data_IF_776483455548
#
_entry.id   IF_776483455548
#
_cell.length_a   1.000
_cell.length_b   1.000
_cell.length_c   1.000
_cell.angle_alpha   90.00
_cell.angle_beta   90.00
_cell.angle_gamma   90.00
#
_symmetry.space_group_name_H-M   'P 1'
#
loop_
_entity.id
_entity.type
_entity.pdbx_description
1 polymer ?
#
# COMPACT_ATOMS: atom_id res chain seq x y z
N UNK A 1 10.03 18.48 5.46
CA UNK A 1 10.70 17.39 4.86
C UNK A 1 11.56 16.77 5.03
N UNK A 2 12.22 15.62 5.11
CA UNK A 2 13.30 15.18 5.35
C UNK A 2 13.48 13.93 5.03
N UNK A 3 14.50 13.44 3.47
CA UNK A 3 14.89 12.66 3.32
C UNK A 3 15.78 11.82 3.49
N UNK A 4 16.15 10.68 3.78
CA UNK A 4 17.38 9.87 4.59
C UNK A 4 17.18 8.17 4.03
N UNK A 5 18.54 7.28 4.11
CA UNK A 5 18.12 5.79 3.93
C UNK A 5 18.20 5.42 5.29
N UNK A 6 17.93 4.47 5.72
CA UNK A 6 17.73 3.88 6.89
C UNK A 6 18.36 2.00 6.24
N UNK A 7 19.00 1.02 7.04
CA UNK A 7 19.37 -0.23 6.43
C UNK A 7 18.24 -1.42 7.31
N UNK A 8 17.78 -2.26 6.21
CA UNK A 8 16.62 -3.15 6.18
C UNK A 8 17.70 -4.09 6.87
N UNK A 9 16.58 -5.23 7.51
CA UNK A 9 17.23 -6.44 7.87
C UNK A 9 18.08 -7.04 6.71
N UNK A 10 18.27 -7.55 5.59
CA UNK A 10 19.60 -7.52 4.54
C UNK A 10 20.37 -6.64 4.72
N UNK A 11 20.29 -5.78 5.27
CA UNK A 11 21.37 -4.53 5.02
C UNK A 11 21.21 -3.69 3.78
N UNK A 12 20.33 -3.73 3.32
CA UNK A 12 19.93 -2.71 1.89
C UNK A 12 19.58 -1.16 2.13
N UNK A 13 19.91 -0.28 1.79
CA UNK A 13 19.71 0.98 1.74
C UNK A 13 18.26 1.22 0.82
N UNK A 14 17.06 1.51 2.46
CA UNK A 14 15.78 2.10 1.89
C UNK A 14 15.41 3.42 2.11
N UNK A 15 15.13 3.99 1.11
CA UNK A 15 14.72 5.37 0.86
C UNK A 15 13.60 5.89 1.80
N UNK A 16 13.72 6.67 2.74
CA UNK A 16 12.81 7.31 3.82
C UNK A 16 12.36 8.23 3.44
N UNK A 17 11.03 9.16 3.46
CA UNK A 17 10.81 10.57 4.04
C UNK A 17 10.00 10.55 4.71
N UNK A 18 10.36 11.67 5.35
CA UNK A 18 9.05 12.12 6.73
C UNK A 18 9.16 13.57 6.28
N UNK A 19 7.58 13.68 6.96
CA UNK A 19 7.33 15.27 6.97
C UNK A 19 6.56 15.28 8.23
N UNK A 20 7.15 16.33 8.95
CA UNK A 20 7.43 16.30 10.49
C UNK A 20 5.61 17.52 10.60
N UNK A 21 4.77 16.97 11.41
CA UNK A 21 3.50 18.19 11.46
C UNK A 21 4.14 19.09 12.73
N UNK A 22 3.98 20.36 12.35
CA UNK A 22 4.49 21.20 13.68
C UNK A 22 3.93 20.89 15.29
N UNK A 23 2.39 20.47 15.04
CA UNK A 23 1.75 20.09 16.15
C UNK A 23 1.45 18.65 16.05
N UNK A 24 1.97 18.00 16.28
CA UNK A 24 1.65 16.61 15.92
C UNK A 24 0.50 15.63 16.56
N UNK A 25 -0.64 15.46 16.06
CA UNK A 25 -1.53 15.01 16.66
C UNK A 25 -1.59 13.29 16.69
N UNK A 26 -0.94 12.67 15.55
CA UNK A 26 -0.55 11.59 15.34
C UNK A 26 0.39 11.25 14.22
N UNK A 27 0.80 9.97 13.97
CA UNK A 27 1.63 9.43 13.46
C UNK A 27 1.10 8.19 12.23
N UNK A 28 1.39 8.43 10.53
CA UNK A 28 1.29 7.89 9.90
C UNK A 28 1.80 7.09 8.67
N UNK A 29 1.93 6.26 8.48
CA UNK A 29 2.71 5.37 7.08
C UNK A 29 2.08 5.06 5.98
N UNK A 30 2.21 5.40 4.88
CA UNK A 30 1.85 5.37 3.92
C UNK A 30 2.68 4.64 2.38
N UNK A 31 1.80 3.77 2.09
CA UNK A 31 3.19 2.35 1.49
C UNK A 31 2.30 2.63 0.42
N UNK A 32 3.40 2.97 -1.13
CA UNK A 32 3.01 2.21 -2.13
C UNK A 32 3.02 0.81 -2.71
N UNK A 33 1.88 0.86 -3.69
CA UNK A 33 2.02 -0.84 -5.01
C UNK A 33 3.46 -1.38 -5.29
N UNK A 34 3.46 -2.17 -5.55
CA UNK A 34 4.28 -3.22 -6.71
C UNK A 34 4.66 -2.13 -7.59
N UNK A 35 5.98 -1.85 -7.71
CA UNK A 35 6.60 -0.93 -8.60
C UNK A 35 6.33 0.23 -8.69
N UNK A 36 5.92 0.53 -7.50
CA UNK A 36 5.41 2.23 -7.25
C UNK A 36 6.61 2.70 -6.99
N UNK A 37 6.58 3.79 -6.45
CA UNK A 37 7.51 4.79 -5.48
C UNK A 37 6.81 5.65 -4.42
N UNK A 38 7.21 6.49 -3.57
CA UNK A 38 6.83 6.83 -2.44
C UNK A 38 6.38 8.80 -2.68
N UNK A 39 6.55 9.07 -3.81
CA UNK A 39 6.28 10.31 -4.64
C UNK A 39 5.16 10.03 -5.93
N UNK A 40 4.89 8.67 -5.83
CA UNK A 40 3.65 8.86 -6.84
C UNK A 40 2.06 9.41 -6.38
N UNK A 41 1.71 10.40 -7.18
CA UNK A 41 0.67 11.21 -7.12
C UNK A 41 -0.52 11.12 -6.14
N UNK A 42 -1.11 9.76 -6.41
CA UNK A 42 -1.97 9.38 -5.28
C UNK A 42 -1.27 8.86 -3.94
N UNK A 43 -0.17 8.28 -3.87
CA UNK A 43 0.94 7.91 -2.43
C UNK A 43 1.02 9.53 -1.59
N UNK A 44 1.36 10.70 -2.60
CA UNK A 44 1.64 11.94 -2.20
C UNK A 44 0.00 12.56 -1.72
N UNK A 45 -1.40 12.33 -2.16
CA UNK A 45 -2.62 12.95 -2.17
C UNK A 45 -3.28 12.10 -0.69
N UNK A 46 -2.78 10.91 -0.22
CA UNK A 46 -2.73 10.15 1.27
C UNK A 46 -2.12 10.39 2.39
N UNK A 47 -1.18 11.05 1.73
CA UNK A 47 0.48 12.06 2.94
C UNK A 47 -0.01 13.14 3.30
N UNK A 48 -0.39 14.10 2.04
CA UNK A 48 -1.00 15.46 2.45
C UNK A 48 -2.36 15.21 2.99
N UNK A 49 -3.29 14.46 2.95
CA UNK A 49 -4.19 14.33 3.68
C UNK A 49 -3.90 14.12 5.66
N UNK A 50 -3.06 13.43 5.58
CA UNK A 50 -2.67 13.28 6.96
C UNK A 50 -1.76 14.42 7.67
N UNK A 51 -1.17 14.73 6.28
CA UNK A 51 -0.15 15.95 7.05
C UNK A 51 -1.04 17.17 7.14
N UNK A 52 -1.82 17.51 6.33
CA UNK A 52 -3.16 18.57 6.84
C UNK A 52 -3.77 18.26 8.16
N UNK A 53 -4.50 17.34 8.30
CA UNK A 53 -4.58 17.30 9.56
C UNK A 53 -3.93 16.53 11.23
N UNK A 54 -2.07 17.28 10.81
CA UNK A 54 -1.57 17.28 11.83
C UNK A 54 -0.85 16.37 12.18
N UNK A 55 -0.75 15.30 11.11
CA UNK A 55 -0.49 13.63 11.29
C UNK A 55 1.52 13.84 11.02
N UNK A 56 2.49 13.73 11.36
CA UNK A 56 3.49 13.22 10.81
C UNK A 56 3.55 12.41 9.89
N UNK A 57 4.10 12.11 8.53
CA UNK A 57 4.22 11.01 7.80
C UNK A 57 5.22 10.92 7.50
N UNK A 58 5.70 9.27 7.41
CA UNK A 58 6.30 8.47 6.74
C UNK A 58 6.18 7.79 5.39
N UNK A 59 6.67 8.00 4.20
CA UNK A 59 6.64 7.30 3.07
C UNK A 59 8.12 6.94 2.94
N UNK A 60 8.11 5.43 2.55
CA UNK A 60 9.61 4.62 2.01
C UNK A 60 9.01 4.07 0.48
N UNK A 61 9.74 3.84 -0.18
CA UNK A 61 10.23 3.24 -1.41
C UNK A 61 10.76 1.73 -0.96
N UNK A 62 9.77 0.78 -1.08
CA UNK A 62 9.88 -0.56 -0.47
C UNK A 62 11.33 -1.16 -1.71
N UNK A 63 12.22 -2.32 -0.87
CA UNK A 63 13.38 -2.69 -1.81
C UNK A 63 12.41 -2.88 -3.05
N UNK A 64 13.81 -3.42 -4.14
CA UNK A 64 13.31 -3.93 -5.21
C UNK A 64 11.87 -2.99 -6.18
N UNK A 65 12.05 -1.68 -6.21
CA UNK A 65 10.97 -0.97 -6.67
C UNK A 65 11.49 -0.07 -7.62
N UNK A 66 11.15 0.85 -8.57
CA UNK A 66 11.48 1.73 -9.01
C UNK A 66 11.72 2.99 -8.93
N UNK A 67 11.78 3.06 -7.11
CA UNK A 67 12.02 4.33 -6.52
C UNK A 67 13.92 4.38 -5.96
N UNK A 68 13.99 4.88 -4.96
CA UNK A 68 15.08 4.86 -4.67
C UNK A 68 16.30 4.47 -3.77
N UNK A 69 15.52 3.20 -3.47
CA UNK A 69 15.68 2.13 -2.66
C UNK A 69 16.29 1.48 -3.33
N UNK A 70 17.63 0.62 -2.34
CA UNK A 70 17.94 -0.69 -3.63
C UNK A 70 17.40 -1.74 -3.65
N UNK A 71 18.06 -2.81 -4.80
CA UNK A 71 17.65 -3.91 -5.38
C UNK A 71 16.83 -3.61 -6.77
N UNK A 72 16.75 -4.87 -7.37
CA UNK A 72 15.91 -4.80 -8.67
C UNK A 72 14.72 -5.17 -8.69
N UNK A 73 13.47 -4.40 -9.77
CA UNK A 73 12.27 -4.55 -9.84
C UNK A 73 12.05 -6.28 -9.57
N UNK A 74 12.55 -7.01 -11.00
CA UNK A 74 12.43 -8.33 -11.30
C UNK A 74 12.22 -8.76 -10.26
N UNK A 75 13.31 -8.82 -8.79
CA UNK A 75 13.19 -9.62 -7.44
C UNK A 75 12.37 -9.19 -6.50
N UNK A 76 10.96 -8.24 -6.76
CA UNK A 76 10.04 -8.38 -6.01
C UNK A 76 9.70 -9.36 -5.24
N UNK A 77 9.11 -9.12 -4.13
CA UNK A 77 7.71 -10.15 -3.61
C UNK A 77 7.21 -9.43 -2.70
N UNK A 78 6.00 -10.28 -2.21
CA UNK A 78 5.35 -9.13 -1.13
C UNK A 78 5.51 -9.53 -0.01
N UNK A 79 6.51 -10.56 0.08
CA UNK A 79 7.35 -10.59 1.50
C UNK A 79 8.26 -9.67 1.43
N UNK A 80 9.32 -9.27 0.58
CA UNK A 80 10.03 -8.34 0.52
C UNK A 80 9.38 -6.38 1.02
N UNK A 81 8.58 -6.78 0.41
CA UNK A 81 7.58 -5.03 0.79
C UNK A 81 7.13 -5.14 2.15
N UNK A 82 6.82 -6.23 2.78
CA UNK A 82 6.30 -6.39 3.87
C UNK A 82 7.07 -6.68 5.24
N UNK A 83 8.51 -6.82 4.85
CA UNK A 83 9.85 -7.04 5.80
C UNK A 83 10.12 -5.62 5.56
N UNK A 84 10.04 -5.04 4.18
CA UNK A 84 10.73 -3.49 4.47
C UNK A 84 9.85 -2.46 5.33
N UNK A 85 8.80 -2.87 5.14
CA UNK A 85 7.34 -2.00 6.13
C UNK A 85 7.54 -2.51 7.65
N UNK A 86 7.65 -3.35 8.03
CA UNK A 86 8.23 -3.70 9.73
C UNK A 86 9.38 -3.10 10.01
N UNK A 87 10.68 -3.05 9.02
CA UNK A 87 12.12 -2.32 9.38
C UNK A 87 12.09 -0.70 9.00
N UNK A 88 11.09 -0.47 8.62
CA UNK A 88 10.97 0.97 8.73
C UNK A 88 10.14 1.22 10.02
N UNK A 89 8.93 0.68 9.83
CA UNK A 89 8.14 0.91 11.65
C UNK A 89 9.39 0.71 13.31
N UNK A 90 9.77 -0.17 12.12
CA UNK A 90 10.80 -0.65 13.74
C UNK A 90 12.18 0.59 13.54
N UNK A 91 12.31 1.01 12.75
CA UNK A 91 13.31 1.92 12.90
C UNK A 91 12.49 3.50 13.41
N UNK A 92 11.33 3.49 12.80
CA UNK A 92 10.52 4.61 13.57
C UNK A 92 10.53 4.67 14.70
N UNK A 93 9.99 3.47 15.87
CA UNK A 93 9.64 3.37 16.71
C UNK A 93 10.98 3.89 17.84
N UNK A 94 12.40 3.72 17.22
CA UNK A 94 13.57 4.79 17.77
C UNK A 94 13.70 5.74 17.95
N UNK A 95 12.68 6.96 16.95
CA UNK A 95 12.56 8.46 17.04
C UNK A 95 12.05 9.17 18.14
N UNK A 96 12.48 9.68 18.69
CA UNK A 96 11.44 11.11 19.94
C UNK A 96 10.59 11.20 18.81
N UNK A 97 9.99 11.39 18.04
CA UNK A 97 9.13 11.71 17.56
C UNK A 97 7.70 10.71 16.94
N UNK A 98 7.90 9.49 17.56
CA UNK A 98 7.11 8.08 17.50
C UNK A 98 6.19 8.27 18.43
N UNK A 99 5.02 7.58 18.00
CA UNK A 99 3.62 7.93 18.70
C UNK A 99 2.84 6.97 18.18
N UNK A 100 2.30 6.07 19.23
CA UNK A 100 1.75 5.21 18.61
C UNK A 100 0.13 5.30 19.65
N UNK A 101 -0.93 4.80 19.27
CA UNK A 101 -1.10 3.90 17.99
C UNK A 101 -1.21 4.86 16.92
N UNK A 102 -0.35 4.24 15.75
CA UNK A 102 -0.24 5.50 14.74
C UNK A 102 -1.11 4.72 13.56
N UNK A 103 -1.17 5.46 12.09
CA UNK A 103 -2.26 5.19 11.07
C UNK A 103 -1.46 4.41 10.07
N UNK A 104 -2.09 3.37 8.81
CA UNK A 104 -1.40 3.03 8.05
C UNK A 104 -2.19 3.32 6.80
N UNK A 105 -1.90 3.46 5.66
CA UNK A 105 -2.35 3.82 4.68
C UNK A 105 -1.89 3.36 3.66
N UNK A 106 -2.18 2.68 2.45
CA UNK A 106 -1.63 2.00 1.49
C UNK A 106 -1.74 2.09 0.08
N UNK A 107 -1.27 1.45 -1.33
CA UNK A 107 -2.20 1.28 -2.22
C UNK A 107 -1.62 -0.52 -2.71
N UNK A 108 -2.58 -0.93 -3.90
CA UNK A 108 -2.45 -2.41 -4.06
C UNK A 108 -1.80 -3.19 -3.29
N UNK A 109 -0.49 -3.81 -3.49
CA UNK A 109 0.33 -4.71 -2.82
C UNK A 109 0.99 -3.81 -1.41
N UNK A 110 0.77 -2.49 -1.27
CA UNK A 110 1.10 -1.87 -0.50
C UNK A 110 -0.25 -1.52 0.76
N UNK A 111 -1.19 -1.79 0.42
CA UNK A 111 -2.24 -1.98 1.24
C UNK A 111 -2.40 -3.28 1.62
N UNK A 112 -1.60 -4.55 0.83
CA UNK A 112 -1.93 -5.99 1.37
C UNK A 112 -1.08 -5.98 2.81
N UNK A 113 0.03 -5.47 2.53
CA UNK A 113 1.43 -5.13 3.42
C UNK A 113 0.78 -4.56 4.21
N UNK A 114 0.58 -3.35 4.89
CA UNK A 114 -0.38 -2.70 5.74
C UNK A 114 -1.46 -2.98 6.51
N UNK A 115 -2.08 -3.88 6.22
CA UNK A 115 -3.50 -4.57 5.85
C UNK A 115 -2.53 -5.95 6.93
N UNK A 116 -1.76 -6.76 6.62
CA UNK A 116 -1.26 -7.69 7.28
C UNK A 116 -0.73 -7.36 8.41
N UNK A 117 0.39 -6.29 8.44
CA UNK A 117 0.78 -5.64 9.68
C UNK A 117 -0.47 -5.30 10.78
N UNK A 118 -1.23 -4.43 10.39
CA UNK A 118 -2.84 -3.98 11.44
C UNK A 118 -3.20 -5.43 11.61
N UNK A 119 -2.95 -6.61 11.11
CA UNK A 119 -3.66 -8.06 11.21
C UNK A 119 -2.71 -8.63 12.94
N UNK A 120 -1.35 -8.59 12.50
CA UNK A 120 -0.56 -8.97 13.24
C UNK A 120 -0.22 -8.12 14.60
N UNK A 121 -0.44 -7.00 14.88
CA UNK A 121 -0.27 -5.84 15.66
C UNK A 121 -1.37 -4.94 15.34
N UNK A 122 -2.60 -5.28 16.18
CA UNK A 122 -4.00 -4.77 15.94
C UNK A 122 -3.85 -3.23 16.89
N UNK A 123 -3.06 -3.74 18.04
CA UNK A 123 -3.11 -3.13 19.25
C UNK A 123 -2.03 -1.45 18.79
N UNK A 124 -0.55 -1.51 18.26
CA UNK A 124 -0.41 -0.28 17.77
C UNK A 124 -1.05 0.20 16.28
N UNK A 125 -2.31 -0.27 15.90
CA UNK A 125 -3.30 0.55 14.50
C UNK A 125 -3.88 1.70 15.11
N UNK A 126 -3.94 2.75 15.44
CA UNK A 126 -5.10 3.39 15.10
C UNK A 126 -6.21 3.31 14.68
N UNK A 127 -5.97 3.45 12.93
CA UNK A 127 -6.80 3.32 11.79
C UNK A 127 -6.30 2.43 10.75
N UNK A 128 -6.79 2.43 9.79
CA UNK A 128 -6.05 1.39 8.35
C UNK A 128 -6.84 2.17 7.00
N UNK A 129 -6.65 3.06 6.00
CA UNK A 129 -6.77 2.91 5.14
C UNK A 129 -6.30 2.34 4.06
N UNK A 130 -6.64 1.31 3.80
CA UNK A 130 -6.09 0.80 2.08
C UNK A 130 -6.73 0.43 1.08
N UNK A 131 -6.10 1.19 0.13
CA UNK A 131 -6.85 1.80 -1.38
C UNK A 131 -6.53 0.59 -2.50
N UNK A 132 -7.62 0.18 -2.97
CA UNK A 132 -7.08 -0.58 -4.74
C UNK A 132 -6.51 -2.04 -3.72
N UNK A 133 -7.22 -2.83 -2.85
CA UNK A 133 -6.17 -3.49 -2.01
C UNK A 133 -6.38 -4.88 -2.47
N UNK A 134 -4.84 -5.52 -2.64
CA UNK A 134 -4.88 -6.87 -2.98
C UNK A 134 -5.57 -7.27 -1.81
N UNK A 135 -6.52 -8.06 -1.73
CA UNK A 135 -7.60 -8.49 -0.35
C UNK A 135 -6.72 -10.12 -0.26
N UNK A 136 -6.62 -10.66 -1.18
CA UNK A 136 -6.35 -12.17 -1.53
C UNK A 136 -5.23 -12.49 -2.70
N UNK A 137 -3.57 -12.36 -2.50
CA UNK A 137 -3.15 -13.33 -4.16
C UNK A 137 -3.74 -14.36 -4.93
N UNK A 138 -4.36 -15.40 -4.18
CA UNK A 138 -5.37 -15.97 -5.13
C UNK A 138 -6.39 -15.64 -5.72
N UNK A 139 -7.30 -14.87 -5.13
CA UNK A 139 -8.35 -13.36 -6.11
C UNK A 139 -7.89 -12.71 -6.68
N UNK A 140 -6.45 -12.27 -6.38
CA UNK A 140 -5.84 -11.45 -7.14
C UNK A 140 -5.45 -11.89 -9.09
N UNK A 141 -5.39 -13.29 -8.85
CA UNK A 141 -4.53 -14.30 -9.59
C UNK A 141 -5.49 -14.16 -10.62
N UNK A 142 -7.05 -14.48 -9.82
CA UNK A 142 -7.89 -15.47 -10.87
C UNK A 142 -8.65 -14.24 -11.63
N UNK A 143 -8.59 -12.91 -11.43
CA UNK A 143 -9.03 -11.46 -12.05
C UNK A 143 -8.61 -11.99 -13.66
N UNK A 144 -9.67 -11.32 -14.49
CA UNK A 144 -9.19 -11.63 -16.00
C UNK A 144 -8.19 -11.02 -16.56
N UNK A 145 -8.03 -9.77 -15.95
CA UNK A 145 -6.06 -9.75 -16.79
C UNK A 145 -5.12 -9.87 -15.73
N UNK A 146 -5.18 -11.13 -15.07
CA UNK A 146 -4.03 -12.14 -14.03
C UNK A 146 -3.89 -13.10 -14.99
N UNK A 147 -5.05 -13.37 -14.98
CA UNK A 147 -5.19 -15.16 -15.59
C UNK A 147 -4.57 -15.15 -16.76
N UNK A 148 -4.86 -14.41 -18.07
CA UNK A 148 -4.33 -14.39 -19.19
C UNK A 148 -2.83 -14.32 -19.07
N UNK A 149 -2.00 -13.67 -18.21
CA UNK A 149 -0.63 -13.13 -18.09
C UNK A 149 -0.06 -14.48 -17.20
N UNK A 150 -1.04 -15.14 -16.40
CA UNK A 150 -0.47 -16.04 -15.66
C UNK A 150 0.04 -18.24 -15.96
N UNK A 151 -0.54 -17.89 -17.41
CA UNK A 151 -0.21 -19.25 -17.55
C UNK A 151 1.35 -19.02 -18.61
N UNK A 152 1.44 -17.30 -19.17
CA UNK A 152 2.68 -17.59 -19.59
C UNK A 152 3.85 -17.12 -18.46
N UNK A 153 3.66 -16.39 -17.94
CA UNK A 153 4.57 -16.31 -16.75
C UNK A 153 5.10 -17.24 -16.02
N UNK A 154 4.42 -18.85 -15.58
CA UNK A 154 4.23 -19.40 -15.47
C UNK A 154 5.53 -20.54 -16.28
N UNK A 155 5.06 -20.62 -17.72
CA UNK A 155 5.67 -20.93 -18.57
C UNK A 155 6.91 -20.16 -19.05
N UNK A 156 7.13 -19.02 -18.70
CA UNK A 156 8.78 -18.50 -19.16
C UNK A 156 9.45 -17.90 -18.17
N UNK A 157 8.48 -17.93 -16.77
CA UNK A 157 9.58 -17.44 -15.31
C UNK A 157 9.54 -15.99 -15.29
N UNK A 158 8.92 -15.53 -16.10
CA UNK A 158 8.88 -13.63 -16.42
C UNK A 158 7.37 -12.99 -16.97
N UNK A 159 7.11 -12.41 -16.09
CA UNK A 159 5.86 -11.35 -16.64
C UNK A 159 6.77 -9.95 -17.08
N UNK A 160 6.56 -9.48 -18.28
CA UNK A 160 6.70 -8.47 -19.08
C UNK A 160 5.39 -7.40 -19.23
N UNK A 161 5.73 -6.32 -19.27
CA UNK A 161 4.72 -4.83 -19.42
C UNK A 161 5.51 -3.70 -19.74
N UNK A 162 4.82 -2.78 -20.40
CA UNK A 162 5.36 -1.76 -20.44
C UNK A 162 4.74 -0.90 -18.87
N UNK A 163 6.06 0.09 -18.57
CA UNK A 163 5.60 1.07 -17.82
C UNK A 163 5.28 2.12 -18.11
N UNK A 164 3.36 2.49 -17.29
CA UNK A 164 2.73 3.40 -17.46
C UNK A 164 3.06 4.50 -17.09
N UNK A 165 3.58 4.39 -15.71
CA UNK A 165 4.22 5.61 -15.26
C UNK A 165 5.74 6.25 -15.66
N UNK A 166 6.84 5.30 -16.22
CA UNK A 166 8.07 5.77 -17.12
C UNK A 166 7.28 4.83 -18.29
N UNK A 167 7.45 6.12 -19.27
CA UNK A 167 7.76 5.54 -20.83
C UNK A 167 8.73 4.92 -21.23
N UNK A 168 8.68 3.43 -22.03
CA UNK A 168 9.96 3.82 -22.59
C UNK A 168 10.51 2.78 -21.69
N UNK A 169 10.35 2.30 -20.52
CA UNK A 169 10.40 1.07 -19.52
C UNK A 169 9.66 0.03 -19.88
N UNK A 170 10.76 -1.09 -19.96
CA UNK A 170 9.74 -2.41 -19.78
C UNK A 170 10.15 -2.77 -18.28
N UNK A 171 8.83 -3.34 -17.78
CA UNK A 171 9.10 -3.83 -16.02
C UNK A 171 9.02 -5.02 -16.67
N UNK A 172 10.17 -5.66 -16.13
CA UNK A 172 10.09 -7.56 -15.63
C UNK A 172 9.84 -7.94 -14.44
N UNK A 173 9.32 -9.27 -14.35
CA UNK A 173 8.87 -9.83 -13.01
C UNK A 173 9.19 -11.15 -12.95
N UNK A 174 10.13 -11.92 -11.85
CA UNK A 174 10.34 -13.25 -11.97
C UNK A 174 8.47 -13.59 -11.22
N UNK A 175 8.85 -15.24 -11.63
CA UNK A 175 7.21 -15.84 -11.58
C UNK A 175 7.22 -15.82 -9.79
N UNK A 176 8.52 -15.85 -9.01
CA UNK A 176 8.77 -15.99 -7.70
C UNK A 176 7.16 -15.17 -7.01
N UNK A 177 7.58 -13.73 -7.26
CA UNK A 177 6.50 -12.96 -6.85
C UNK A 177 5.46 -13.36 -7.02
N UNK A 178 4.59 -13.68 -8.13
CA UNK A 178 2.94 -14.34 -8.03
C UNK A 178 3.32 -15.73 -6.97
N UNK A 179 4.38 -16.99 -6.83
CA UNK A 179 4.35 -17.57 -5.84
C UNK A 179 4.44 -17.46 -4.55
N UNK A 180 4.84 -16.50 -4.48
CA UNK A 180 4.93 -15.46 -3.23
C UNK A 180 4.00 -14.89 -2.54
N UNK A 181 3.05 -14.22 -3.95
CA UNK A 181 1.53 -13.68 -3.45
C UNK A 181 0.43 -14.25 -2.93
N UNK A 182 0.54 -15.79 -3.87
CA UNK A 182 -0.07 -16.20 -3.64
C UNK A 182 -0.75 -17.68 -2.14
N UNK A 183 0.91 -17.12 -1.28
CA UNK A 183 0.48 -17.18 0.31
C UNK A 183 -0.37 -16.16 1.25
N UNK A 184 -0.47 -14.94 0.79
CA UNK A 184 -1.21 -13.84 1.39
C UNK A 184 -2.76 -13.68 1.35
N UNK A 185 -3.48 -13.69 2.17
CA UNK A 185 -4.79 -13.75 2.20
C UNK A 185 -5.56 -12.86 3.42
N UNK A 186 -6.14 -11.83 3.21
CA UNK A 186 -6.75 -11.22 4.54
C UNK A 186 -7.55 -11.49 5.21
N UNK A 187 -8.50 -12.23 4.21
CA UNK A 187 -9.68 -12.80 4.38
C UNK A 187 -9.74 -13.74 5.88
N UNK A 188 -8.97 -14.28 5.87
CA UNK A 188 -9.06 -15.45 7.11
C UNK A 188 -9.18 -14.40 8.58
N UNK A 189 -8.54 -13.65 8.40
CA UNK A 189 -7.85 -12.66 9.82
C UNK A 189 -8.50 -11.39 9.75
N UNK A 190 -9.81 -10.87 8.93
CA UNK A 190 -10.12 -10.06 8.78
C UNK A 190 -10.81 -9.48 10.32
N UNK A 191 -11.12 -10.03 11.06
CA UNK A 191 -11.82 -10.38 11.96
C UNK A 191 -10.94 -9.40 13.50
N UNK A 192 -9.22 -9.55 13.02
CA UNK A 192 -8.44 -8.89 13.68
C UNK A 192 -8.33 -7.56 13.39
N UNK A 193 -8.96 -6.74 12.51
CA UNK A 193 -9.29 -5.29 11.85
C UNK A 193 -10.01 -4.85 12.47
N UNK A 194 -9.68 -4.72 14.48
CA UNK A 194 -11.06 -4.17 15.11
C UNK A 194 -11.15 -2.47 14.89
N UNK A 195 -9.54 -2.25 14.81
CA UNK A 195 -9.61 -0.20 14.21
C UNK A 195 -10.53 -0.10 13.45
N UNK A 196 -10.78 1.37 13.30
CA UNK A 196 -11.43 1.93 11.83
C UNK A 196 -10.87 1.89 10.67
N UNK A 197 -11.69 1.08 9.59
CA UNK A 197 -11.10 0.69 8.07
C UNK A 197 -11.68 1.49 7.37
N UNK A 198 -10.98 2.93 6.33
CA UNK A 198 -11.50 3.30 5.37
C UNK A 198 -10.65 2.25 3.81
N UNK A 199 -11.83 1.78 3.20
CA UNK A 199 -11.59 0.96 1.98
C UNK A 199 -12.04 2.11 1.05
N UNK A 200 -11.01 2.02 -0.51
CA UNK A 200 -11.55 3.06 -1.61
C UNK A 200 -11.02 2.16 -3.04
N UNK A 201 -11.63 2.10 -3.65
CA UNK A 201 -11.24 1.87 -4.72
C UNK A 201 -12.15 1.97 -6.49
N UNK A 202 -11.58 1.91 -7.40
CA UNK A 202 -11.95 2.08 -8.53
C UNK A 202 -12.87 1.66 -8.98
N UNK A 203 -14.14 1.96 -9.55
CA UNK A 203 -15.00 1.23 -10.21
C UNK A 203 -14.75 0.80 -11.88
N UNK A 204 -13.88 1.20 -12.19
CA UNK A 204 -12.82 0.73 -13.42
C UNK A 204 -11.35 0.19 -12.98
N UNK A 205 -11.07 -0.14 -11.71
CA UNK A 205 -10.00 -1.34 -11.57
C UNK A 205 -10.12 -2.80 -11.69
N UNK A 206 -9.30 -3.37 -12.62
CA UNK A 206 -9.25 -4.22 -13.47
C UNK A 206 -8.20 -5.26 -12.56
N UNK A 207 -7.29 -4.69 -11.87
CA UNK A 207 -5.98 -5.38 -11.03
C UNK A 207 -6.93 -5.81 -9.89
N UNK A 208 -7.37 -5.18 -9.00
CA UNK A 208 -7.98 -5.01 -7.64
C UNK A 208 -9.77 -4.81 -7.63
N UNK A 209 -10.76 -5.49 -7.98
CA UNK A 209 -11.42 -5.21 -8.50
C UNK A 209 -12.45 -4.78 -7.13
N UNK A 210 -14.03 -3.95 -7.32
CA UNK A 210 -14.62 -3.58 -6.43
C UNK A 210 -15.27 -4.55 -5.42
N UNK A 211 -15.79 -5.85 -5.93
CA UNK A 211 -16.19 -7.20 -5.59
C UNK A 211 -15.11 -7.62 -4.56
N UNK A 212 -13.66 -7.87 -4.65
CA UNK A 212 -12.89 -7.98 -3.84
C UNK A 212 -12.57 -7.08 -2.56
N UNK A 213 -12.90 -5.44 -2.70
CA UNK A 213 -12.85 -4.91 -1.54
C UNK A 213 -14.35 -5.45 -0.74
N UNK A 214 -15.15 -5.60 -1.42
CA UNK A 214 -16.26 -5.70 -0.94
C UNK A 214 -16.43 -7.43 0.24
N UNK A 215 -16.14 -8.24 -0.16
CA UNK A 215 -15.38 -9.32 0.64
C UNK A 215 -14.65 -8.83 1.40
N UNK A 216 -13.61 -7.84 1.87
CA UNK A 216 -12.85 -7.82 2.90
C UNK A 216 -14.16 -6.29 3.74
N UNK A 217 -14.85 -5.55 3.28
CA UNK A 217 -15.55 -5.05 3.80
C UNK A 217 -16.43 -5.88 5.01
N UNK A 218 -17.32 -6.79 4.08
CA UNK A 218 -18.15 -7.76 4.91
C UNK A 218 -17.20 -8.39 6.35
N UNK A 219 -16.51 -8.43 5.90
CA UNK A 219 -15.88 -9.39 7.19
C UNK A 219 -15.07 -8.64 8.18
N UNK A 220 -14.67 -6.97 8.02
CA UNK A 220 -14.20 -6.20 8.66
C UNK A 220 -15.23 -6.44 10.18
N UNK A 221 -14.76 -6.27 11.15
CA UNK A 221 -15.57 -6.04 12.57
C UNK A 221 -16.21 -5.38 13.17
N UNK A 222 -15.39 -3.84 12.97
CA UNK A 222 -15.14 -2.78 13.56
C UNK A 222 -16.11 -1.26 12.65
N UNK A 223 -15.41 -0.41 12.76
CA UNK A 223 -15.91 1.05 12.30
C UNK A 223 -15.48 0.81 10.84
N UNK A 224 -16.07 1.08 10.14
CA UNK A 224 -15.69 0.61 8.20
C UNK A 224 -16.55 1.31 7.09
N UNK A 225 -15.52 1.94 6.32
CA UNK A 225 -16.76 2.57 5.09
C UNK A 225 -15.89 2.18 3.95
N UNK A 226 -16.56 2.27 2.84
CA UNK A 226 -16.11 1.75 1.70
C UNK A 226 -16.20 3.00 0.68
N UNK A 227 -15.34 3.36 -0.19
CA UNK A 227 -15.62 4.69 -1.32
C UNK A 227 -15.22 3.91 -2.39
N UNK A 228 -15.74 3.90 -3.92
CA UNK A 228 -15.81 3.24 -5.22
C UNK A 228 -15.87 4.66 -5.92
N UNK A 229 -15.04 5.12 -6.31
CA UNK A 229 -14.63 6.43 -6.98
C UNK A 229 -14.62 6.20 -8.30
N UNK A 230 -15.66 6.62 -8.90
CA UNK A 230 -16.39 6.87 -10.14
C UNK A 230 -15.36 6.90 -11.61
N UNK A 231 -15.28 5.92 -12.42
CA UNK A 231 -14.36 5.87 -13.81
C UNK A 231 -13.25 6.01 -13.15
N UNK A 232 -13.01 6.18 -11.72
CA UNK A 232 -11.16 5.17 -11.92
C UNK A 232 -10.29 4.23 -11.96
N UNK A 233 -9.20 4.20 -12.44
CA UNK A 233 -8.70 3.13 -12.65
C UNK A 233 -7.95 2.92 -11.26
N UNK A 234 -7.28 1.52 -11.48
CA UNK A 234 -6.03 0.93 -10.26
C UNK A 234 -5.55 2.23 -9.72
N UNK A 235 -4.61 3.23 -10.10
CA UNK A 235 -3.62 4.13 -9.76
C UNK A 235 -4.06 5.68 -9.75
N UNK A 236 -5.84 5.78 -9.99
CA UNK A 236 -6.45 6.98 -9.01
C UNK A 236 -5.31 8.20 -10.58
N UNK A 237 -4.80 8.10 -11.69
CA UNK A 237 -4.08 9.26 -12.06
C UNK A 237 -4.74 10.77 -12.43
N UNK A 238 -5.85 10.62 -12.81
CA UNK A 238 -6.56 11.69 -12.80
C UNK A 238 -6.76 12.43 -11.72
N UNK A 239 -6.48 13.74 -12.17
CA UNK A 239 -6.87 15.12 -11.23
C UNK A 239 -7.98 14.79 -10.03
N UNK A 240 -9.61 14.65 -11.06
CA UNK A 240 -10.56 14.95 -10.37
C UNK A 240 -10.13 13.30 -9.14
N UNK A 241 -9.95 12.52 -9.21
CA UNK A 241 -10.21 11.08 -8.58
C UNK A 241 -8.92 11.45 -7.72
N UNK A 242 -7.73 12.12 -8.41
CA UNK A 242 -7.10 12.45 -7.00
C UNK A 242 -7.69 13.88 -5.69
N UNK A 243 -8.39 14.32 -6.20
CA UNK A 243 -8.76 15.45 -5.05
C UNK A 243 -10.61 14.58 -4.85
N UNK A 244 -11.62 13.87 -5.52
CA UNK A 244 -12.00 13.16 -4.36
C UNK A 244 -11.82 12.17 -3.72
N UNK A 245 -10.23 11.49 -3.92
CA UNK A 245 -9.78 10.43 -3.17
C UNK A 245 -9.47 11.93 -1.77
N UNK A 246 -8.97 12.94 -1.87
CA UNK A 246 -8.31 13.63 -1.02
C UNK A 246 -9.23 14.12 0.24
N UNK A 247 -10.44 14.49 -0.46
CA UNK A 247 -11.95 14.72 0.31
C UNK A 247 -12.47 13.63 0.97
N UNK A 248 -12.12 12.20 0.47
CA UNK A 248 -12.64 11.21 1.38
C UNK A 248 -11.85 11.02 2.72
N UNK A 249 -10.72 10.55 2.52
CA UNK A 249 -9.84 10.51 3.34
C UNK A 249 -9.30 11.83 4.55
N UNK A 250 -9.92 13.53 4.07
CA UNK A 250 -9.65 14.31 4.74
C UNK A 250 -10.69 14.14 5.58
N UNK A 251 -12.33 13.40 5.32
CA UNK A 251 -13.11 13.48 6.35
C UNK A 251 -13.11 12.20 6.98
N UNK A 252 -12.58 11.37 6.33
CA UNK A 252 -12.24 10.07 7.57
C UNK A 252 -11.64 10.28 8.17
N UNK A 253 -10.42 11.09 8.35
CA UNK A 253 -9.19 11.33 9.05
C UNK A 253 -9.61 12.36 10.37
N UNK A 254 -10.55 13.44 9.91
CA UNK A 254 -11.46 14.00 10.99
C UNK A 254 -12.22 13.35 11.76
N UNK A 255 -12.67 12.70 11.79
CA UNK A 255 -13.35 11.56 12.59
C UNK A 255 -13.04 10.26 12.89
N UNK A 256 -11.87 10.49 13.07
CA UNK A 256 -10.50 9.52 13.93
C UNK A 256 -10.43 10.41 15.47
#
# INVERSE_FOLDING_TARGET
MEKLFIKNRKGQNVAVLVEKAENQKGLAFVMHGLGGFKEQPHIQTYAEAFLDNGYTVVRFDARNTFGESEGNYEDATTTNYYEDLEDVVGWVEKQPWYQEPFCLAGHSLGSLCVALYAENHPEKVRALAPTSTVVSGKLSAETPKHKEIMEEWKRTGWREEASESKPGLVKRLKSTEMEDRLRYDLLPNAHKLTMPVLLVVGDQDDSTPAEHQRLLYEKLPGKKEIHIVEGARHTFREKIHLEEIRSIFDRWIKSL
#
